data_IF_677771226438
#
_entry.id   IF_677771226438
#
_cell.length_a   1.000
_cell.length_b   1.000
_cell.length_c   1.000
_cell.angle_alpha   90.00
_cell.angle_beta   90.00
_cell.angle_gamma   90.00
#
_symmetry.space_group_name_H-M   'P 1'
#
loop_
_entity.id
_entity.type
_entity.pdbx_description
1 polymer ?
#
# COMPACT_ATOMS: atom_id res chain seq x y z
N UNK A 1 -3.25 10.60 -15.69
CA UNK A 1 -3.20 9.29 -16.15
C UNK A 1 -2.57 8.05 -15.38
N UNK A 2 -2.03 8.98 -14.39
CA UNK A 2 -1.62 8.39 -13.21
C UNK A 2 -2.26 7.25 -12.37
N UNK A 3 -3.50 8.87 -12.12
CA UNK A 3 -4.43 8.16 -11.10
C UNK A 3 -5.03 6.94 -11.82
N UNK A 4 -5.82 7.36 -12.78
CA UNK A 4 -6.33 6.23 -13.13
C UNK A 4 -5.84 4.89 -13.38
N UNK A 5 -4.48 5.27 -13.72
CA UNK A 5 -4.15 3.53 -13.68
C UNK A 5 -3.39 3.20 -12.04
N UNK A 6 -3.57 3.97 -11.05
CA UNK A 6 -3.76 3.61 -9.26
C UNK A 6 -5.28 2.69 -9.05
N UNK A 7 -5.98 3.99 -9.62
CA UNK A 7 -7.21 3.30 -9.33
C UNK A 7 -7.74 2.10 -9.97
N UNK A 8 -7.21 1.68 -11.34
CA UNK A 8 -6.99 0.61 -11.87
C UNK A 8 -6.49 -0.85 -11.24
N UNK A 9 -5.01 -0.56 -10.50
CA UNK A 9 -4.64 -1.43 -9.57
C UNK A 9 -5.43 -1.62 -8.16
N UNK A 10 -6.06 -0.52 -7.80
CA UNK A 10 -7.24 -0.51 -6.75
C UNK A 10 -7.91 -1.72 -6.92
N UNK A 11 -8.96 -1.52 -8.08
CA UNK A 11 -9.91 -1.77 -8.27
C UNK A 11 -10.22 -3.19 -8.44
N UNK A 12 -8.63 -3.47 -9.26
CA UNK A 12 -7.97 -5.27 -9.74
C UNK A 12 -7.89 -6.25 -8.43
N UNK A 13 -7.11 -5.39 -7.56
CA UNK A 13 -6.95 -5.54 -5.95
C UNK A 13 -8.07 -6.49 -5.32
N UNK A 14 -9.37 -5.57 -4.87
CA UNK A 14 -10.54 -5.87 -4.81
C UNK A 14 -11.58 -6.83 -5.43
N UNK A 15 -11.44 -7.09 -6.79
CA UNK A 15 -12.11 -7.66 -7.75
C UNK A 15 -11.03 -9.31 -7.44
N UNK A 16 -9.73 -9.49 -7.01
CA UNK A 16 -9.13 -10.34 -6.59
C UNK A 16 -9.76 -11.19 -5.60
N UNK A 17 -9.87 -10.58 -4.70
CA UNK A 17 -10.50 -10.82 -3.19
C UNK A 17 -12.02 -11.34 -3.54
N UNK A 18 -12.78 -10.31 -4.49
CA UNK A 18 -13.98 -10.75 -4.35
C UNK A 18 -14.75 -12.44 -4.62
N UNK A 19 -15.33 -12.64 -3.52
CA UNK A 19 -16.54 -13.88 -3.69
C UNK A 19 -15.29 -15.25 -2.85
N UNK A 20 -14.00 -14.83 -2.63
CA UNK A 20 -13.28 -15.87 -1.81
C UNK A 20 -13.64 -15.73 -0.18
N UNK A 21 -13.78 -16.99 0.00
CA UNK A 21 -13.82 -17.06 1.96
C UNK A 21 -12.34 -16.53 2.68
N UNK A 22 -12.52 -16.73 4.01
CA UNK A 22 -11.43 -15.97 4.65
C UNK A 22 -9.88 -17.45 4.65
N UNK A 23 -10.32 -18.72 4.60
CA UNK A 23 -9.35 -19.68 4.40
C UNK A 23 -8.56 -19.46 3.09
N UNK A 24 -9.56 -19.24 2.11
CA UNK A 24 -9.05 -19.20 0.64
C UNK A 24 -7.93 -18.38 0.50
N UNK A 25 -7.96 -17.08 1.31
CA UNK A 25 -7.68 -15.13 1.39
C UNK A 25 -6.00 -15.74 2.00
N UNK A 26 -5.97 -16.64 3.22
CA UNK A 26 -4.58 -17.21 3.84
C UNK A 26 -3.97 -18.21 2.99
N UNK A 27 -4.56 -18.73 2.11
CA UNK A 27 -3.78 -19.40 1.48
C UNK A 27 -2.49 -18.69 0.37
N UNK A 28 -1.26 -19.34 0.73
CA UNK A 28 -0.04 -18.85 0.15
C UNK A 28 -0.61 -18.91 -1.58
N UNK A 29 -0.31 -18.37 -2.47
CA UNK A 29 -0.57 -17.88 -3.61
C UNK A 29 0.92 -19.19 -4.53
N UNK A 30 1.61 -19.20 -4.21
CA UNK A 30 2.63 -20.27 -4.78
C UNK A 30 3.73 -20.63 -3.36
N UNK A 31 4.17 -21.77 -3.50
CA UNK A 31 5.49 -22.35 -3.14
C UNK A 31 6.74 -21.36 -3.97
N UNK A 32 8.04 -21.24 -3.20
CA UNK A 32 8.13 -21.28 -1.78
C UNK A 32 7.90 -19.67 -1.06
N UNK A 33 7.04 -18.69 -1.88
CA UNK A 33 6.13 -17.85 -1.80
C UNK A 33 5.41 -17.80 -0.19
N UNK A 34 5.24 -17.05 1.06
CA UNK A 34 4.39 -16.75 1.69
C UNK A 34 3.09 -16.02 1.70
N UNK A 35 3.08 -15.41 0.72
CA UNK A 35 2.06 -14.07 0.18
C UNK A 35 0.74 -14.81 -0.11
N UNK A 36 0.26 -14.44 0.81
CA UNK A 36 -1.54 -14.61 1.02
C UNK A 36 -2.09 -12.96 0.31
N UNK A 37 -3.51 -13.60 -0.05
CA UNK A 37 -4.31 -12.21 -0.82
C UNK A 37 -4.43 -11.52 0.85
N UNK A 38 -4.92 -12.04 1.61
CA UNK A 38 -5.26 -11.31 3.05
C UNK A 38 -3.95 -10.53 3.27
N UNK A 39 -2.71 -11.25 3.33
CA UNK A 39 -1.45 -9.79 3.56
C UNK A 39 -1.46 -8.67 2.57
N UNK A 40 -1.54 -9.19 1.42
CA UNK A 40 -1.44 -8.21 -0.10
C UNK A 40 -1.98 -7.12 0.14
N UNK A 41 -3.33 -7.46 0.75
CA UNK A 41 -4.28 -6.43 1.09
C UNK A 41 -4.00 -5.27 2.49
N UNK A 42 -3.51 -5.71 3.57
CA UNK A 42 -2.62 -5.06 4.97
C UNK A 42 -1.37 -4.50 4.14
N UNK A 43 -0.50 -5.42 3.27
CA UNK A 43 0.81 -4.50 2.76
C UNK A 43 0.24 -3.28 2.09
N UNK A 44 -0.56 -3.27 1.15
CA UNK A 44 -1.05 -2.29 -0.31
C UNK A 44 -1.59 -1.09 0.64
N UNK A 45 -2.23 -1.90 2.38
CA UNK A 45 -2.71 -0.16 3.21
C UNK A 45 -1.29 0.39 3.50
N UNK A 46 -0.71 -0.63 4.00
CA UNK A 46 0.45 0.64 4.91
C UNK A 46 1.35 1.28 3.60
N UNK A 47 1.13 0.60 2.44
CA UNK A 47 1.96 1.42 0.92
C UNK A 47 0.84 2.76 0.77
N UNK A 48 -0.30 2.53 0.86
CA UNK A 48 -1.02 3.94 0.56
C UNK A 48 -0.61 4.78 2.32
N UNK A 49 -0.34 4.39 3.21
CA UNK A 49 -0.03 5.32 4.41
C UNK A 49 1.53 5.65 4.32
N UNK A 50 2.01 5.19 3.81
CA UNK A 50 3.63 5.41 3.48
C UNK A 50 4.00 6.32 2.36
N UNK A 51 3.11 6.02 1.09
CA UNK A 51 3.29 7.25 0.14
C UNK A 51 2.49 8.61 0.28
N UNK A 52 1.35 8.90 0.57
CA UNK A 52 0.28 9.74 0.82
C UNK A 52 0.57 10.44 1.96
N UNK A 53 0.71 9.61 3.23
CA UNK A 53 0.73 10.27 4.39
C UNK A 53 2.16 10.54 5.01
N UNK A 54 3.14 9.82 5.23
CA UNK A 54 4.45 9.88 5.25
C UNK A 54 5.48 10.66 4.30
N UNK A 55 5.23 10.14 2.97
CA UNK A 55 6.56 10.49 1.97
C UNK A 55 5.82 11.61 1.04
N UNK A 56 4.36 11.74 0.69
CA UNK A 56 3.80 13.03 0.46
C UNK A 56 3.61 14.10 1.22
N UNK A 57 3.06 13.89 2.54
CA UNK A 57 2.73 14.64 3.09
C UNK A 57 3.35 15.04 4.35
N UNK A 58 4.58 14.13 4.57
CA UNK A 58 5.64 14.31 5.56
C UNK A 58 5.04 14.13 6.83
N UNK A 59 3.96 13.67 6.77
CA UNK A 59 3.17 13.02 8.07
C UNK A 59 3.83 12.08 9.07
N UNK A 60 4.36 12.54 10.39
CA UNK A 60 4.54 11.29 11.11
C UNK A 60 3.47 10.37 11.77
N UNK A 61 2.80 9.47 11.19
CA UNK A 61 1.82 8.60 11.36
C UNK A 61 2.34 7.24 11.27
N UNK A 62 1.91 5.94 12.63
CA UNK A 62 2.74 5.14 13.22
C UNK A 62 1.93 3.58 11.84
N UNK A 63 2.86 3.06 11.68
CA UNK A 63 2.00 1.74 11.18
C UNK A 63 0.43 1.43 11.55
N UNK A 64 -0.20 1.18 10.74
CA UNK A 64 -1.40 0.84 10.24
C UNK A 64 -1.42 -0.40 11.36
N UNK A 65 -0.75 -1.25 11.07
CA UNK A 65 -0.82 -3.19 11.69
C UNK A 65 0.12 -2.94 13.16
N UNK A 66 0.38 -2.18 13.33
CA UNK A 66 1.50 -1.72 14.60
C UNK A 66 2.79 -2.17 14.16
N UNK A 67 4.06 -1.86 15.24
CA UNK A 67 5.26 -1.79 15.04
C UNK A 67 5.91 -2.96 14.56
N UNK A 68 5.52 -4.10 15.03
CA UNK A 68 5.43 -5.48 14.60
C UNK A 68 5.13 -6.17 13.57
N UNK A 69 4.65 -5.30 12.70
CA UNK A 69 4.00 -6.02 11.58
C UNK A 69 4.21 -4.64 10.41
N UNK A 70 5.21 -4.00 10.15
CA UNK A 70 5.63 -3.02 9.53
C UNK A 70 5.32 -2.81 8.18
N UNK A 71 5.36 -3.82 7.35
CA UNK A 71 5.21 -4.62 6.22
C UNK A 71 3.87 -4.61 5.94
N UNK A 72 2.97 -5.22 7.07
CA UNK A 72 1.46 -5.56 6.49
C UNK A 72 1.81 -6.92 6.52
N UNK A 73 2.58 -7.71 6.11
CA UNK A 73 2.20 -9.55 5.59
C UNK A 73 1.99 -10.31 6.82
N UNK A 74 2.30 -9.65 8.42
CA UNK A 74 1.40 -10.93 9.23
C UNK A 74 -0.02 -10.77 9.53
N UNK A 75 -0.60 -12.17 9.37
CA UNK A 75 -1.73 -11.87 9.62
C UNK A 75 -2.12 -12.31 11.18
N UNK A 76 -3.53 -12.25 11.57
CA UNK A 76 -4.18 -12.45 12.65
C UNK A 76 -5.26 -13.00 12.81
N UNK A 77 -5.39 -13.97 13.31
CA UNK A 77 -6.67 -15.01 13.45
C UNK A 77 -7.98 -14.42 12.98
N UNK A 78 -8.08 -12.86 14.09
CA UNK A 78 -9.08 -12.26 14.49
C UNK A 78 -9.15 -11.27 12.99
N UNK A 79 -8.73 -10.93 12.27
CA UNK A 79 -8.94 -10.09 11.79
C UNK A 79 -8.97 -10.56 9.88
N UNK A 80 -10.11 -10.57 9.44
CA UNK A 80 -10.95 -10.80 8.32
C UNK A 80 -10.78 -9.77 7.11
N UNK A 81 -11.44 -10.24 6.13
CA UNK A 81 -11.39 -9.51 5.29
C UNK A 81 -11.69 -8.17 5.11
N UNK A 82 -12.85 -8.10 5.46
CA UNK A 82 -13.67 -7.43 5.58
C UNK A 82 -13.17 -5.88 6.18
N UNK A 83 -12.57 -6.21 7.31
CA UNK A 83 -11.76 -5.36 8.37
C UNK A 83 -10.45 -4.66 7.40
N UNK A 84 -9.84 -5.43 6.60
CA UNK A 84 -8.57 -5.19 6.20
C UNK A 84 -9.06 -4.48 4.85
N UNK A 85 -9.68 -4.41 3.90
CA UNK A 85 -10.61 -4.19 2.64
C UNK A 85 -11.23 -2.46 3.75
N UNK A 86 -11.86 -2.30 4.48
CA UNK A 86 -12.21 -1.27 4.84
C UNK A 86 -11.10 -0.25 5.70
N UNK A 87 -10.28 -0.84 6.24
CA UNK A 87 -8.89 -0.13 6.45
C UNK A 87 -8.18 0.44 5.17
N UNK A 88 -8.31 -0.22 4.39
CA UNK A 88 -7.42 -0.16 3.22
C UNK A 88 -8.14 0.77 2.35
N UNK A 89 -8.93 1.07 2.62
CA UNK A 89 -10.41 1.80 2.00
C UNK A 89 -9.81 3.14 2.46
N UNK A 90 -10.04 3.32 3.83
CA UNK A 90 -9.99 4.37 4.57
C UNK A 90 -8.59 5.40 4.22
N UNK A 91 -7.64 4.42 4.23
CA UNK A 91 -5.95 4.90 3.89
C UNK A 91 -6.06 5.73 1.96
N UNK A 92 -6.72 4.65 1.57
CA UNK A 92 -6.95 5.15 -0.03
C UNK A 92 -7.59 6.51 -0.14
N UNK A 93 -8.87 6.74 0.28
CA UNK A 93 -9.98 7.69 0.71
C UNK A 93 -8.80 8.86 1.11
N UNK A 94 -8.25 8.97 1.98
CA UNK A 94 -6.80 9.77 2.97
C UNK A 94 -6.02 9.98 2.14
N UNK A 95 -5.40 9.09 1.08
CA UNK A 95 -3.97 9.54 0.04
C UNK A 95 -4.96 10.56 -0.94
N UNK A 96 -6.04 10.41 -1.22
CA UNK A 96 -6.95 11.06 -2.13
C UNK A 96 -7.42 12.49 -1.73
N UNK A 97 -7.53 13.24 -0.58
CA UNK A 97 -7.96 14.12 0.17
C UNK A 97 -6.33 14.89 -0.01
N UNK A 98 -5.18 14.36 -0.05
CA UNK A 98 -3.95 15.04 0.52
C UNK A 98 -3.40 15.06 -0.97
N UNK A 99 -3.65 14.58 -2.05
CA UNK A 99 -3.52 14.70 -3.39
C UNK A 99 -4.00 15.72 -4.33
N UNK A 100 -5.24 16.15 -3.29
CA UNK A 100 -6.47 16.70 -4.51
C UNK A 100 -5.76 18.08 -4.81
N UNK A 101 -5.21 18.83 -4.08
CA UNK A 101 -4.92 20.17 -4.56
C UNK A 101 -3.42 20.20 -5.04
N UNK A 102 -2.53 18.63 -4.76
CA UNK A 102 -1.35 19.08 -5.47
C UNK A 102 -1.24 19.06 -7.25
N UNK A 103 -0.70 19.89 -7.50
CA UNK A 103 -0.62 19.85 -9.41
C UNK A 103 0.42 18.90 -9.44
N UNK A 104 0.30 18.59 -10.78
CA UNK A 104 1.44 17.66 -11.72
C UNK A 104 2.18 18.27 -11.59
N UNK A 105 2.78 19.45 -11.54
CA UNK A 105 4.41 20.33 -11.02
C UNK A 105 4.99 19.29 -10.02
N UNK A 106 4.55 19.47 -9.05
CA UNK A 106 4.87 18.46 -7.72
C UNK A 106 5.24 17.31 -7.77
N UNK A 107 4.42 16.82 -8.80
CA UNK A 107 5.57 14.82 -8.95
C UNK A 107 6.47 15.31 -9.93
N UNK A 108 6.72 15.94 -10.62
CA UNK A 108 7.83 16.49 -11.23
C UNK A 108 9.27 16.81 -10.67
N UNK A 109 8.81 17.52 -9.64
CA UNK A 109 9.86 17.66 -8.54
C UNK A 109 10.17 17.00 -7.50
N UNK A 110 9.66 15.46 -7.47
CA UNK A 110 10.07 14.96 -6.76
C UNK A 110 11.61 13.95 -7.00
N UNK A 111 12.36 14.55 -6.78
CA UNK A 111 13.63 14.28 -6.34
C UNK A 111 14.30 13.39 -5.72
N UNK A 112 13.14 12.69 -4.88
CA UNK A 112 13.36 11.70 -3.58
C UNK A 112 13.13 10.63 -4.97
N UNK A 113 12.62 10.46 -6.14
CA UNK A 113 12.87 9.44 -7.09
C UNK A 113 14.35 8.44 -7.24
N UNK A 114 15.35 9.89 -7.10
CA UNK A 114 16.57 9.40 -7.04
C UNK A 114 16.79 9.28 -5.91
N UNK A 115 16.41 9.64 -4.60
CA UNK A 115 16.57 8.52 -3.23
C UNK A 115 16.47 6.89 -3.34
N UNK A 116 15.26 6.92 -3.85
CA UNK A 116 14.58 5.49 -4.12
C UNK A 116 15.57 4.56 -4.81
N UNK A 117 16.00 5.24 -6.69
CA UNK A 117 17.04 5.02 -7.09
C UNK A 117 18.60 4.09 -7.09
N UNK A 118 18.63 5.57 -5.84
CA UNK A 118 20.51 5.46 -5.12
C UNK A 118 19.90 4.30 -4.12
N UNK A 119 18.72 3.68 -3.29
CA UNK A 119 18.65 2.82 -2.40
C UNK A 119 18.77 1.85 -3.10
N UNK A 120 18.24 1.80 -4.63
CA UNK A 120 17.87 -0.02 -5.04
C UNK A 120 19.36 0.14 -6.35
N UNK A 121 20.22 0.91 -6.50
CA UNK A 121 21.24 0.78 -7.56
C UNK A 121 22.16 0.86 -6.75
N UNK A 122 22.73 1.49 -5.26
CA UNK A 122 23.75 1.85 -4.93
C UNK A 122 24.40 2.94 -5.19
N UNK A 123 24.40 3.62 -6.23
CA UNK A 123 25.42 4.76 -6.16
C UNK A 123 24.23 5.91 -6.28
N UNK A 124 25.18 6.60 -5.65
CA UNK A 124 24.14 8.01 -5.34
C UNK A 124 25.30 9.01 -6.00
N UNK A 125 24.44 9.88 -6.60
CA UNK A 125 24.53 10.85 -7.68
C UNK A 125 25.64 11.39 -9.01
N UNK A 126 25.28 11.68 -9.70
CA UNK A 126 26.28 12.11 -11.08
C UNK A 126 25.70 13.76 -10.97
#
# INVERSE_FOLDING_TARGET
MLEAWLDFHRATLALKCSGLNDDQLRLAAASPSSMTLLGLVQHLTEVERNWFQRVFAGQDVPPVFGENNIDGYVLRPDRGLDEALAVWQAEVARGRELIADASLEYARHNGHADLIREQIDGVTGA
#
